data_IF_443074218723
#
_entry.id   IF_443074218723
#
_cell.length_a   1.000
_cell.length_b   1.000
_cell.length_c   1.000
_cell.angle_alpha   90.00
_cell.angle_beta   90.00
_cell.angle_gamma   90.00
#
_symmetry.space_group_name_H-M   'P 1'
#
loop_
_entity.id
_entity.type
_entity.pdbx_description
1 polymer ?
#
# COMPACT_ATOMS: atom_id res chain seq x y z
N UNK A 1 -5.19 -0.65 -10.73
CA UNK A 1 -5.08 0.16 -9.07
C UNK A 1 -4.32 1.75 -9.62
N UNK A 2 -4.38 2.73 -9.44
CA UNK A 2 -3.99 3.99 -9.06
C UNK A 2 -3.27 3.96 -8.05
N UNK A 3 -1.89 3.54 -7.60
CA UNK A 3 -1.44 3.25 -6.86
C UNK A 3 -1.09 5.46 -6.40
N UNK A 4 -1.53 5.89 -5.69
CA UNK A 4 -0.99 7.54 -5.72
C UNK A 4 0.08 7.45 -4.22
N UNK A 5 0.82 7.39 -3.96
CA UNK A 5 1.76 7.37 -2.65
C UNK A 5 1.98 7.93 -2.35
N UNK A 6 1.67 9.41 -1.38
CA UNK A 6 1.59 10.98 -1.56
C UNK A 6 3.48 10.75 -0.24
N UNK A 7 4.56 11.60 -1.01
CA UNK A 7 5.64 12.26 -1.24
C UNK A 7 6.69 10.69 -1.12
N UNK A 8 7.83 11.05 -2.51
CA UNK A 8 8.44 10.48 -2.21
C UNK A 8 9.51 11.25 -2.35
N UNK A 9 10.48 11.01 -1.61
CA UNK A 9 12.01 11.61 -0.84
C UNK A 9 12.69 10.87 0.06
N UNK A 10 13.51 10.03 -0.46
CA UNK A 10 14.92 9.12 0.04
C UNK A 10 14.40 8.11 0.94
N UNK A 11 14.91 7.03 0.53
CA UNK A 11 14.75 5.09 0.77
C UNK A 11 14.12 4.65 1.74
N UNK A 12 13.18 3.91 0.40
CA UNK A 12 11.71 3.31 1.17
C UNK A 12 12.31 2.99 2.85
N UNK A 13 13.42 2.52 3.05
CA UNK A 13 13.54 2.32 4.86
C UNK A 13 13.62 3.54 5.28
N UNK A 14 14.12 4.75 5.21
CA UNK A 14 13.88 5.54 5.62
C UNK A 14 12.60 6.62 6.22
N UNK A 15 11.90 5.97 5.20
CA UNK A 15 9.89 6.21 5.05
C UNK A 15 9.70 5.14 6.52
N UNK A 16 10.14 4.24 6.60
CA UNK A 16 9.37 3.58 7.74
C UNK A 16 9.48 3.98 8.85
N UNK A 17 10.74 4.89 9.09
CA UNK A 17 11.21 5.38 10.46
C UNK A 17 10.24 6.73 10.72
N UNK A 18 9.47 7.54 9.54
CA UNK A 18 9.37 9.04 9.84
C UNK A 18 7.89 8.60 10.31
N UNK A 19 7.15 10.01 10.52
CA UNK A 19 5.60 10.30 10.96
C UNK A 19 4.80 9.84 10.10
N UNK A 20 4.20 9.05 10.51
CA UNK A 20 2.88 8.33 9.68
C UNK A 20 1.88 9.09 10.10
N UNK A 21 1.57 10.32 10.27
CA UNK A 21 -0.13 11.45 10.52
C UNK A 21 -0.43 11.74 9.14
N UNK A 22 0.88 11.93 8.23
CA UNK A 22 0.03 11.93 6.87
C UNK A 22 -0.25 10.95 5.80
N UNK A 23 0.64 9.71 6.48
CA UNK A 23 0.24 8.60 5.59
C UNK A 23 -1.26 7.97 5.56
N UNK A 24 -1.67 7.90 4.09
CA UNK A 24 -2.84 7.07 3.71
C UNK A 24 -2.63 5.58 2.48
N UNK A 25 -3.91 4.69 2.07
CA UNK A 25 -3.75 4.18 0.96
C UNK A 25 -5.12 4.61 0.41
N UNK A 26 -4.98 4.38 -1.15
CA UNK A 26 -6.23 5.61 -2.06
C UNK A 26 -6.59 4.64 -2.38
N UNK A 27 -8.03 4.46 -2.46
CA UNK A 27 -8.80 3.70 -3.68
C UNK A 27 -9.51 4.42 -4.57
N UNK A 28 -9.21 4.56 -5.77
CA UNK A 28 -10.22 5.08 -6.91
C UNK A 28 -11.58 4.45 -7.31
N UNK A 29 -11.46 3.36 -7.54
CA UNK A 29 -12.62 2.47 -7.84
C UNK A 29 -13.30 1.44 -7.29
N UNK A 30 -14.84 1.04 -6.46
CA UNK A 30 -15.60 2.03 -7.38
C UNK A 30 -15.78 3.27 -7.00
N UNK A 31 -15.79 3.42 -5.42
CA UNK A 31 -15.55 4.97 -5.07
C UNK A 31 -14.02 5.33 -5.15
N UNK A 32 -14.20 6.74 -4.67
CA UNK A 32 -12.77 7.34 -4.48
C UNK A 32 -12.72 7.63 -2.90
N UNK A 33 -12.03 6.70 -2.41
CA UNK A 33 -12.09 6.93 -0.79
C UNK A 33 -10.53 6.54 -0.06
N UNK A 34 -10.12 7.53 0.64
CA UNK A 34 -8.74 7.68 1.22
C UNK A 34 -8.65 6.62 2.80
N UNK A 35 -7.81 5.98 3.11
CA UNK A 35 -7.71 5.41 4.22
C UNK A 35 -6.48 5.52 5.15
N UNK A 36 -6.69 6.59 5.96
CA UNK A 36 -5.71 7.21 6.72
C UNK A 36 -5.20 6.33 7.54
N UNK A 37 -3.70 6.43 8.26
CA UNK A 37 -2.75 5.99 9.08
C UNK A 37 -3.75 5.77 10.34
N UNK A 38 -4.15 4.53 10.77
CA UNK A 38 -4.87 4.50 11.97
C UNK A 38 -4.12 4.87 13.33
N UNK A 39 -2.97 4.41 13.48
CA UNK A 39 -2.01 3.88 14.71
C UNK A 39 -1.75 3.07 15.21
N UNK A 40 -3.40 2.17 14.79
CA UNK A 40 -3.13 0.86 15.45
C UNK A 40 -1.70 -0.59 15.35
N UNK A 41 -0.56 0.03 14.81
CA UNK A 41 0.27 -0.30 14.52
C UNK A 41 1.53 0.43 14.12
N UNK A 42 3.20 -0.14 14.23
CA UNK A 42 4.14 0.48 13.80
C UNK A 42 4.52 0.61 12.23
N UNK A 43 3.77 -0.40 11.85
CA UNK A 43 4.50 -0.46 10.47
C UNK A 43 4.11 -0.17 9.05
N UNK A 44 4.57 0.60 8.39
CA UNK A 44 3.91 1.52 7.55
C UNK A 44 4.49 0.80 6.09
N UNK A 45 5.01 0.61 5.80
CA UNK A 45 5.76 -0.14 4.82
C UNK A 45 6.81 -1.04 4.59
N UNK A 46 6.74 -1.80 4.01
CA UNK A 46 8.42 -2.53 4.13
C UNK A 46 8.61 -3.40 2.96
N UNK A 47 9.52 -2.92 2.21
CA UNK A 47 10.43 -3.11 1.07
C UNK A 47 11.58 -4.10 0.95
N UNK A 48 11.43 -5.44 0.01
CA UNK A 48 12.94 -6.07 -0.16
C UNK A 48 13.27 -6.22 -1.42
N UNK A 49 13.93 -7.11 -1.81
CA UNK A 49 14.29 -7.19 -2.90
C UNK A 49 13.27 -7.95 -3.87
N UNK A 50 12.64 -9.04 -3.13
CA UNK A 50 11.06 -9.70 -3.01
C UNK A 50 9.95 -9.28 -3.66
N UNK A 51 10.05 -8.38 -2.77
CA UNK A 51 8.38 -7.60 -2.59
C UNK A 51 8.12 -6.22 -1.77
N UNK A 52 6.85 -5.05 -1.94
CA UNK A 52 6.92 -4.10 -1.66
C UNK A 52 5.72 -4.46 -1.08
N UNK A 53 5.13 -4.10 0.50
CA UNK A 53 4.22 -4.02 1.27
C UNK A 53 4.02 -2.47 1.78
N UNK A 54 2.68 -2.56 1.65
CA UNK A 54 2.09 -1.51 2.64
C UNK A 54 1.46 -1.79 3.77
N UNK A 55 1.41 -1.29 4.87
CA UNK A 55 0.75 -1.76 5.95
C UNK A 55 1.58 -3.35 6.39
N UNK A 56 0.93 -3.52 7.89
CA UNK A 56 1.46 -4.43 8.37
C UNK A 56 1.22 -5.51 8.21
N UNK A 57 0.88 -6.80 9.02
CA UNK A 57 0.82 -8.39 8.75
C UNK A 57 0.02 -8.54 7.40
N UNK A 58 -1.15 -7.96 7.54
CA UNK A 58 -1.70 -8.04 6.67
C UNK A 58 -1.90 -7.05 5.72
N UNK A 59 -1.13 -6.65 4.12
CA UNK A 59 -0.67 -5.46 3.90
C UNK A 59 -2.27 -5.35 3.16
N UNK A 60 -2.58 -4.19 2.82
CA UNK A 60 -3.12 -3.68 2.21
C UNK A 60 -2.63 -3.15 0.91
N UNK A 61 -1.93 -3.16 0.15
CA UNK A 61 -0.84 -3.61 -0.67
C UNK A 61 0.19 -4.34 -0.59
N UNK A 62 -0.18 -5.78 -1.31
CA UNK A 62 1.55 -6.21 -1.37
C UNK A 62 1.96 -7.10 -2.78
N UNK A 63 3.02 -6.13 -3.51
CA UNK A 63 3.55 -6.31 -4.70
C UNK A 63 4.66 -7.40 -4.68
N UNK A 64 4.90 -8.06 -5.78
CA UNK A 64 5.73 -9.34 -6.28
C UNK A 64 7.35 -7.89 -6.38
N UNK A 65 8.78 -9.08 -6.81
CA UNK A 65 9.67 -7.40 -7.41
C UNK A 65 9.43 -7.42 -8.52
N UNK A 66 8.83 -7.94 -9.23
CA UNK A 66 8.45 -7.47 -10.62
C UNK A 66 7.78 -6.54 -10.97
N UNK A 67 6.60 -6.29 -9.75
CA UNK A 67 5.68 -5.43 -9.97
C UNK A 67 4.81 -5.80 -10.79
N UNK A 68 4.35 -7.10 -11.33
CA UNK A 68 3.63 -7.90 -11.76
C UNK A 68 2.19 -8.46 -11.03
N UNK A 69 2.29 -9.16 -10.04
CA UNK A 69 1.54 -9.73 -9.47
C UNK A 69 1.33 -8.94 -8.14
N UNK A 70 0.39 -9.08 -7.03
CA UNK A 70 0.50 -9.07 -5.73
C UNK A 70 -1.02 -8.95 -5.57
N UNK A 71 -1.33 -8.70 -3.69
CA UNK A 71 -2.18 -8.85 -3.59
C UNK A 71 -2.94 -7.38 -2.33
N UNK A 72 -4.10 -7.35 -2.09
CA UNK A 72 -5.16 -6.88 -1.22
C UNK A 72 -5.75 -7.00 -0.67
N UNK A 73 -5.39 -6.78 1.08
CA UNK A 73 -6.53 -7.15 2.05
C UNK A 73 -6.83 -6.35 3.12
N UNK A 74 -7.76 -6.27 3.40
CA UNK A 74 -8.11 -6.03 5.04
C UNK A 74 -6.73 -5.04 5.89
N UNK A 75 -6.77 -4.39 5.99
CA UNK A 75 -5.49 -4.01 6.90
C UNK A 75 -5.65 -2.74 8.16
N UNK A 76 -5.28 -3.42 9.22
CA UNK A 76 -5.67 -2.61 10.19
C UNK A 76 -4.46 -1.29 10.48
N UNK A 77 -3.05 -1.56 10.14
CA UNK A 77 -2.62 0.28 9.71
C UNK A 77 -3.21 1.20 8.97
N UNK A 78 -4.75 1.09 8.16
CA UNK A 78 -5.50 1.80 7.81
C UNK A 78 -7.26 1.87 8.17
N UNK A 79 -7.12 0.35 8.95
CA UNK A 79 -8.92 0.42 8.33
C UNK A 79 -9.42 0.00 7.00
N UNK A 80 -8.20 -0.13 6.18
CA UNK A 80 -8.72 -0.12 4.87
C UNK A 80 -9.66 -1.43 4.38
N UNK A 81 -10.61 -1.69 3.76
CA UNK A 81 -10.95 -3.00 3.56
C UNK A 81 -10.04 -3.67 2.31
N UNK A 82 -10.21 -4.55 1.31
CA UNK A 82 -9.77 -4.89 0.50
C UNK A 82 -10.21 -3.67 -0.47
N UNK A 83 -8.65 -2.97 -1.17
CA UNK A 83 -9.20 -2.23 -2.18
C UNK A 83 -8.86 -2.50 -3.69
N UNK A 84 -8.40 -3.80 -3.94
CA UNK A 84 -8.56 -4.30 -5.15
C UNK A 84 -8.47 -5.78 -4.96
N UNK A 85 -8.67 -6.60 -6.55
CA UNK A 85 -8.28 -7.72 -6.54
C UNK A 85 -9.81 -8.36 -6.51
N UNK A 86 -9.33 -10.08 -6.88
CA UNK A 86 -10.29 -11.17 -7.57
C UNK A 86 -11.04 -11.39 -6.04
N UNK A 87 -11.90 -12.55 -5.94
CA UNK A 87 -12.28 -12.86 -4.65
C UNK A 87 -10.88 -13.72 -3.81
N UNK A 88 -9.86 -14.14 -4.36
CA UNK A 88 -8.65 -14.20 -3.41
C UNK A 88 -7.86 -13.22 -3.06
N UNK A 89 -8.19 -11.57 -3.48
CA UNK A 89 -7.47 -10.72 -4.11
C UNK A 89 -6.57 -10.44 -4.26
N UNK A 90 -6.54 -11.57 -5.45
CA UNK A 90 -5.26 -11.14 -6.28
C UNK A 90 -5.28 -9.94 -7.26
N UNK A 91 -4.13 -9.62 -7.50
CA UNK A 91 -4.21 -8.38 -8.18
C UNK A 91 -3.01 -8.68 -9.66
N UNK A 92 -3.51 -8.38 -10.65
CA UNK A 92 -2.15 -8.29 -12.16
C UNK A 92 -2.34 -6.33 -11.75
N UNK A 93 -1.10 -6.34 -11.84
CA UNK A 93 -0.86 -4.86 -12.37
C UNK A 93 -0.23 -4.90 -13.67
N UNK A 94 -1.28 -3.55 -14.05
CA UNK A 94 -1.26 -3.12 -15.67
C UNK A 94 -0.18 -1.96 -15.40
N UNK A 95 -0.35 -0.96 -14.95
CA UNK A 95 0.48 0.27 -14.65
C UNK A 95 0.86 0.09 -13.18
N UNK A 96 2.40 0.95 -12.99
CA UNK A 96 2.78 1.26 -12.10
C UNK A 96 3.22 3.03 -12.48
N UNK A 97 2.80 3.54 -11.52
CA UNK A 97 3.36 5.08 -11.77
C UNK A 97 3.61 5.56 -10.60
N UNK A 98 4.78 6.57 -10.32
CA UNK A 98 5.29 7.04 -9.08
C UNK A 98 5.25 8.61 -9.81
N UNK A 99 4.59 9.41 -9.08
CA UNK A 99 4.52 10.90 -9.16
C UNK A 99 5.79 11.36 -7.99
N UNK A 100 6.60 12.36 -8.58
CA UNK A 100 7.63 13.13 -8.24
C UNK A 100 7.28 14.86 -7.82
#
# INVERSE_FOLDING_TARGET
IRLTIGRFRTDARALASRDKSTAFVLRLRPARVAYWWSGANKTFMDCTFDSIKIGGEAPAIALDSWVKHGSSNFCSSFWSPRLAGDAAGEVSVKLMETLI
#
